data_IF_688483513233
#
_entry.id   IF_688483513233
#
_cell.length_a   1.000
_cell.length_b   1.000
_cell.length_c   1.000
_cell.angle_alpha   90.00
_cell.angle_beta   90.00
_cell.angle_gamma   90.00
#
_symmetry.space_group_name_H-M   'P 1'
#
loop_
_entity.id
_entity.type
_entity.pdbx_description
1 polymer ?
#
# COMPACT_ATOMS: atom_id res chain seq x y z
N UNK A 1 6.44 23.29 16.75
CA UNK A 1 6.78 21.75 17.06
C UNK A 1 8.46 21.76 16.38
N UNK A 2 9.06 22.15 17.30
CA UNK A 2 10.92 22.80 16.33
C UNK A 2 11.21 21.33 16.10
N UNK A 3 11.70 21.29 14.99
CA UNK A 3 12.20 20.32 14.33
C UNK A 3 13.63 20.22 15.79
N UNK A 4 13.75 18.54 16.08
CA UNK A 4 15.26 19.20 17.42
C UNK A 4 16.47 19.37 16.44
N UNK A 5 17.16 20.50 16.97
CA UNK A 5 18.06 20.94 16.64
C UNK A 5 19.42 19.64 16.54
N UNK A 6 19.98 20.03 15.04
CA UNK A 6 21.24 19.19 15.46
C UNK A 6 21.86 19.57 16.25
N UNK A 7 22.83 18.13 16.29
CA UNK A 7 24.07 18.22 17.43
C UNK A 7 24.65 19.85 17.13
N UNK A 8 25.52 20.48 17.58
CA UNK A 8 26.18 21.25 17.93
C UNK A 8 27.61 21.48 16.06
N UNK A 9 27.64 20.03 16.10
CA UNK A 9 28.65 19.12 15.04
C UNK A 9 27.91 18.70 13.74
N UNK A 10 26.83 19.21 13.61
CA UNK A 10 25.77 18.85 12.50
C UNK A 10 25.74 17.52 12.45
N UNK A 11 25.97 16.36 12.96
CA UNK A 11 25.54 15.13 13.22
C UNK A 11 24.42 15.06 13.99
N UNK A 12 24.26 14.09 13.54
CA UNK A 12 22.51 13.24 14.40
C UNK A 12 22.60 12.59 15.47
N UNK A 13 21.84 12.98 16.77
CA UNK A 13 21.93 12.23 18.14
C UNK A 13 21.96 10.83 17.70
N UNK A 14 22.52 10.10 18.88
CA UNK A 14 21.92 8.56 18.84
C UNK A 14 20.34 8.50 19.35
N UNK A 15 20.14 9.19 20.11
CA UNK A 15 18.58 9.48 20.41
C UNK A 15 18.11 9.61 19.20
N UNK A 16 17.89 10.85 17.81
CA UNK A 16 17.39 11.21 17.14
C UNK A 16 17.43 9.85 16.23
N UNK A 17 18.42 9.47 15.62
CA UNK A 17 18.54 8.23 14.68
C UNK A 17 17.53 7.01 15.16
N UNK A 18 17.83 7.05 16.63
CA UNK A 18 16.96 5.83 16.98
C UNK A 18 15.41 6.29 16.95
N UNK A 19 15.11 7.24 17.02
CA UNK A 19 13.51 7.72 17.23
C UNK A 19 13.21 7.87 16.13
N UNK A 20 13.99 8.16 14.87
CA UNK A 20 13.37 8.11 13.17
C UNK A 20 13.07 7.23 12.91
N UNK A 21 13.71 5.94 13.51
CA UNK A 21 13.78 4.60 12.80
C UNK A 21 13.00 3.90 13.71
N UNK A 22 12.84 4.17 14.90
CA UNK A 22 11.52 3.45 15.37
C UNK A 22 10.09 4.02 14.99
N UNK A 23 10.08 5.47 14.62
CA UNK A 23 9.04 6.04 13.68
C UNK A 23 8.85 5.54 12.64
N UNK A 24 10.17 5.47 11.75
CA UNK A 24 9.49 5.05 10.47
C UNK A 24 9.09 3.24 10.73
N UNK A 25 9.36 2.49 11.34
CA UNK A 25 9.28 1.20 11.68
C UNK A 25 7.43 1.23 12.29
N UNK A 26 7.06 2.24 13.56
CA UNK A 26 5.93 1.97 13.67
C UNK A 26 4.89 2.00 12.81
N UNK A 27 5.19 3.36 12.27
CA UNK A 27 4.44 4.09 11.18
C UNK A 27 4.23 3.10 9.48
N UNK A 28 5.52 2.60 8.93
CA UNK A 28 4.74 1.10 8.27
C UNK A 28 4.32 -0.03 8.61
N UNK A 29 4.52 -0.07 9.96
CA UNK A 29 3.82 -1.28 10.58
C UNK A 29 2.61 -1.09 11.11
N UNK A 30 1.76 0.08 11.10
CA UNK A 30 0.48 0.26 11.22
C UNK A 30 -0.16 0.17 9.69
N UNK A 31 0.90 0.54 8.29
CA UNK A 31 0.07 0.34 7.60
C UNK A 31 -0.31 -1.20 7.08
N UNK A 32 1.13 -1.75 7.60
CA UNK A 32 0.80 -3.43 7.51
C UNK A 32 0.37 -4.00 8.17
N UNK A 33 -0.12 -3.60 9.27
CA UNK A 33 -1.12 -4.30 10.24
C UNK A 33 -2.40 -4.49 9.75
N UNK A 34 -2.99 -2.69 8.94
CA UNK A 34 -4.44 -2.81 8.29
C UNK A 34 -4.07 -3.64 7.15
N UNK A 35 -3.25 -4.15 6.62
CA UNK A 35 -3.14 -5.11 5.64
C UNK A 35 -3.56 -6.40 5.73
N UNK A 36 -2.67 -6.89 7.51
CA UNK A 36 -2.68 -8.24 8.04
C UNK A 36 -4.03 -9.01 8.09
N UNK A 37 -4.75 -7.45 9.18
CA UNK A 37 -6.10 -7.89 9.66
C UNK A 37 -6.99 -8.01 8.19
N UNK A 38 -6.64 -7.64 7.07
CA UNK A 38 -7.47 -7.74 5.85
C UNK A 38 -7.28 -8.97 5.42
N UNK A 39 -6.22 -9.93 5.48
CA UNK A 39 -5.71 -10.63 4.54
C UNK A 39 -5.08 -10.91 3.61
N UNK A 40 -4.35 -9.37 3.19
CA UNK A 40 -3.77 -9.26 1.73
C UNK A 40 -2.37 -9.52 1.91
N UNK A 41 -1.61 -9.77 0.95
CA UNK A 41 -0.33 -9.98 0.60
C UNK A 41 0.77 -9.14 1.35
N UNK A 42 1.73 -9.25 1.92
CA UNK A 42 2.45 -8.00 2.70
C UNK A 42 2.04 -7.51 3.44
N UNK A 43 2.09 -7.95 5.17
CA UNK A 43 1.51 -7.64 6.31
C UNK A 43 2.27 -6.48 6.94
N UNK A 44 2.09 -6.64 8.16
CA UNK A 44 2.98 -5.95 9.46
C UNK A 44 4.61 -6.38 9.57
N UNK A 45 5.16 -6.96 9.07
CA UNK A 45 6.54 -6.96 9.13
C UNK A 45 7.15 -6.64 7.88
N UNK A 46 6.39 -6.69 6.36
CA UNK A 46 6.77 -6.42 5.49
C UNK A 46 7.12 -5.03 5.12
N UNK A 47 5.94 -4.66 5.85
CA UNK A 47 5.84 -2.73 5.68
C UNK A 47 6.86 -2.10 6.74
N UNK A 48 6.91 -2.50 7.63
CA UNK A 48 7.86 -1.91 8.89
C UNK A 48 9.00 -2.47 8.66
N UNK A 49 9.65 -3.85 7.54
CA UNK A 49 10.95 -3.43 7.14
C UNK A 49 11.34 -2.50 5.86
N UNK A 50 10.28 -2.57 5.09
CA UNK A 50 10.47 -1.65 3.76
C UNK A 50 10.39 -0.01 4.39
N UNK A 51 9.70 0.37 5.46
CA UNK A 51 9.97 1.55 6.09
C UNK A 51 11.10 2.09 7.04
N UNK A 52 11.36 1.14 7.75
CA UNK A 52 12.48 1.11 8.39
C UNK A 52 14.17 0.92 7.37
N UNK A 53 14.35 -0.28 6.51
CA UNK A 53 15.31 -0.17 5.26
C UNK A 53 15.45 1.11 4.87
N UNK A 54 14.31 1.72 4.47
CA UNK A 54 14.07 2.94 4.03
C UNK A 54 14.64 4.05 4.28
N UNK A 55 14.61 4.53 5.78
CA UNK A 55 14.77 4.94 6.92
C UNK A 55 16.39 4.78 7.10
N UNK A 56 16.90 3.90 7.23
CA UNK A 56 18.45 3.51 7.45
C UNK A 56 19.19 4.11 6.95
N UNK A 57 18.71 3.93 5.30
CA UNK A 57 19.76 4.18 4.42
C UNK A 57 19.68 5.55 4.30
N UNK A 58 18.65 6.52 4.36
CA UNK A 58 18.80 8.09 4.51
C UNK A 58 19.27 8.47 5.78
N UNK A 59 19.34 7.61 6.72
CA UNK A 59 20.27 8.62 7.60
C UNK A 59 21.57 8.11 7.89
N UNK A 60 22.04 7.33 6.82
CA UNK A 60 23.13 6.38 6.92
C UNK A 60 23.56 7.73 6.00
N UNK A 61 23.20 7.98 4.74
CA UNK A 61 23.60 9.33 3.68
C UNK A 61 23.55 10.56 4.31
N UNK A 62 22.92 10.58 5.42
CA UNK A 62 22.94 11.91 6.18
C UNK A 62 23.97 12.31 6.47
N UNK A 63 24.64 11.34 7.59
CA UNK A 63 25.53 11.49 8.74
C UNK A 63 26.75 10.67 7.26
N UNK A 64 26.44 10.55 6.86
CA UNK A 64 27.84 10.42 5.58
C UNK A 64 28.55 11.37 4.78
N UNK A 65 27.21 12.21 4.30
CA UNK A 65 27.14 13.70 4.05
C UNK A 65 27.85 14.71 4.78
N UNK A 66 27.32 14.35 5.93
CA UNK A 66 28.49 15.49 7.13
C UNK A 66 29.86 15.32 7.49
N UNK A 67 30.38 13.81 7.14
CA UNK A 67 31.47 13.40 7.14
C UNK A 67 32.48 13.58 6.10
N UNK A 68 31.58 14.18 4.74
CA UNK A 68 32.47 14.05 3.64
C UNK A 68 32.34 15.40 2.86
N UNK A 69 30.99 16.20 3.68
CA UNK A 69 31.33 17.83 3.23
C UNK A 69 30.11 17.66 2.39
N UNK A 70 29.61 16.60 1.52
CA UNK A 70 28.38 16.82 0.89
C UNK A 70 26.93 17.40 1.69
N UNK A 71 26.56 18.05 0.13
CA UNK A 71 25.49 18.43 1.09
C UNK A 71 23.89 17.56 1.41
N UNK A 72 23.10 17.90 2.67
CA UNK A 72 22.54 16.87 3.14
C UNK A 72 21.18 16.88 2.15
N UNK A 73 21.00 17.91 1.34
CA UNK A 73 20.42 17.75 0.04
C UNK A 73 20.41 16.71 -1.29
N UNK A 74 21.84 17.30 -1.17
CA UNK A 74 22.22 16.21 -2.24
C UNK A 74 22.47 14.69 -1.87
N UNK A 75 23.53 14.24 -0.93
CA UNK A 75 23.45 13.40 -0.18
C UNK A 75 21.58 12.24 -0.12
N UNK A 76 20.63 13.02 0.57
CA UNK A 76 19.33 12.71 0.87
C UNK A 76 18.80 12.15 -0.71
N UNK A 77 18.97 13.31 -1.98
CA UNK A 77 18.08 13.10 -3.57
C UNK A 77 18.87 11.96 -4.07
N UNK A 78 20.15 11.41 -3.58
CA UNK A 78 21.12 10.16 -4.52
C UNK A 78 20.24 9.10 -3.61
N UNK A 79 19.84 8.95 -2.68
CA UNK A 79 19.43 8.15 -1.93
C UNK A 79 18.10 7.93 -2.20
N UNK A 80 17.35 8.55 -2.09
CA UNK A 80 15.58 8.91 -2.40
C UNK A 80 15.51 8.23 -3.60
N UNK A 81 16.06 8.49 -4.81
CA UNK A 81 16.34 8.14 -6.36
C UNK A 81 16.84 6.54 -6.14
N UNK A 82 17.79 5.73 -5.46
CA UNK A 82 17.77 4.82 -5.20
C UNK A 82 16.47 3.77 -3.91
N UNK A 83 16.51 4.47 -3.52
CA UNK A 83 14.98 3.84 -2.63
C UNK A 83 14.26 3.67 -3.80
N UNK A 84 14.05 4.55 -4.43
CA UNK A 84 11.91 4.80 -5.14
C UNK A 84 12.77 3.50 -6.48
N UNK A 85 13.77 3.38 -6.57
CA UNK A 85 14.13 2.43 -8.26
C UNK A 85 14.23 1.10 -7.78
N UNK A 86 14.69 1.02 -6.49
CA UNK A 86 14.62 -0.20 -5.77
C UNK A 86 13.30 -1.39 -5.45
N UNK A 87 12.81 -0.05 -4.60
CA UNK A 87 11.21 -0.59 -4.32
C UNK A 87 10.00 -1.01 -5.57
N UNK A 88 10.64 -0.11 -6.85
CA UNK A 88 9.80 -0.86 -7.81
C UNK A 88 10.22 -2.25 -8.13
N UNK A 89 11.40 -2.94 -8.01
CA UNK A 89 11.80 -3.83 -8.19
C UNK A 89 10.88 -5.20 -6.94
N UNK A 90 10.58 -4.36 -5.96
CA UNK A 90 9.93 -5.06 -5.05
C UNK A 90 8.24 -5.43 -5.42
N UNK A 91 7.68 -4.15 -5.53
CA UNK A 91 6.94 -4.27 -5.97
C UNK A 91 6.19 -4.23 -7.54
N UNK A 92 7.19 -4.47 -8.33
CA UNK A 92 6.87 -5.31 -9.69
C UNK A 92 6.59 -6.99 -9.10
N UNK A 93 7.38 -7.71 -7.86
CA UNK A 93 7.65 -8.64 -7.84
C UNK A 93 5.87 -9.16 -7.06
N UNK A 94 5.75 -8.21 -6.51
CA UNK A 94 4.21 -8.56 -5.79
C UNK A 94 3.08 -8.71 -6.49
N UNK A 95 3.25 -8.22 -8.08
CA UNK A 95 1.82 -8.30 -9.26
C UNK A 95 2.12 -8.91 -9.79
N UNK A 96 1.35 -10.36 -9.46
CA UNK A 96 0.80 -11.77 -9.93
C UNK A 96 -0.29 -11.09 -11.64
N UNK A 97 -0.03 -12.07 -12.32
CA UNK A 97 -0.76 -12.42 -13.05
C UNK A 97 -1.53 -13.85 -12.41
N UNK A 98 -2.71 -13.85 -12.44
CA UNK A 98 -3.51 -15.18 -12.27
C UNK A 98 -4.09 -15.81 -13.89
N UNK A 99 -4.22 -17.10 -13.91
CA UNK A 99 -4.80 -17.67 -14.78
C UNK A 99 -5.72 -17.58 -15.32
N UNK A 100 -6.75 -16.35 -15.13
CA UNK A 100 -8.02 -15.60 -15.96
C UNK A 100 -7.87 -14.21 -16.27
N UNK A 101 -6.08 -14.18 -16.34
CA UNK A 101 -6.16 -12.71 -16.96
C UNK A 101 -5.97 -11.60 -15.92
N UNK A 102 -6.73 -11.71 -14.58
CA UNK A 102 -6.67 -10.50 -13.47
C UNK A 102 -5.28 -10.88 -12.72
N UNK A 103 -4.87 -9.09 -12.96
CA UNK A 103 -4.06 -8.53 -12.28
C UNK A 103 -4.16 -8.54 -10.75
N UNK A 104 -3.37 -9.20 -9.91
CA UNK A 104 -3.50 -8.94 -8.46
C UNK A 104 -1.92 -8.18 -7.93
N UNK A 105 -2.28 -7.77 -6.59
CA UNK A 105 -1.16 -7.20 -5.78
C UNK A 105 -1.16 -5.44 -5.96
N UNK A 106 -1.78 -5.10 -7.13
CA UNK A 106 -1.56 -3.51 -7.25
C UNK A 106 -1.59 -2.38 -6.07
N UNK A 107 -2.70 -3.13 -5.36
CA UNK A 107 -2.52 -2.28 -4.16
C UNK A 107 -1.51 -2.61 -3.31
N UNK A 108 -1.45 -3.63 -2.91
CA UNK A 108 0.28 -4.16 -2.09
C UNK A 108 1.38 -3.47 -2.24
N UNK A 109 1.68 -3.63 -3.88
CA UNK A 109 2.94 -3.09 -4.22
C UNK A 109 3.02 -1.17 -3.80
N UNK A 110 1.87 -0.84 -4.14
CA UNK A 110 1.44 0.82 -3.91
C UNK A 110 1.57 0.57 -2.21
N UNK A 111 1.01 0.37 -1.41
CA UNK A 111 1.26 0.21 -0.03
C UNK A 111 2.78 0.01 0.03
N UNK A 112 3.87 -1.05 -0.04
CA UNK A 112 4.77 -1.33 0.04
C UNK A 112 5.14 0.64 -0.43
N UNK A 113 5.35 1.02 -1.30
CA UNK A 113 5.98 2.17 -2.34
C UNK A 113 5.75 3.08 -1.10
N UNK A 114 4.44 3.26 -0.61
CA UNK A 114 4.01 4.39 0.19
C UNK A 114 4.88 4.06 2.28
N UNK A 115 5.05 2.87 2.12
CA UNK A 115 5.61 2.76 3.42
C UNK A 115 7.60 3.02 3.25
N UNK A 116 8.27 2.75 2.19
CA UNK A 116 9.17 3.39 1.79
C UNK A 116 9.30 4.87 1.72
N UNK A 117 8.22 5.42 1.12
CA UNK A 117 8.49 7.13 1.55
C UNK A 117 8.03 7.86 2.54
N UNK A 118 6.94 6.91 3.67
CA UNK A 118 6.99 7.40 4.88
C UNK A 118 8.53 7.28 5.70
N UNK A 119 9.44 6.36 5.21
CA UNK A 119 10.47 5.92 6.26
C UNK A 119 11.04 6.78 5.83
N UNK A 120 11.25 7.36 4.38
CA UNK A 120 12.49 8.39 3.88
C UNK A 120 12.18 9.67 4.74
N UNK A 121 10.75 10.07 4.82
CA UNK A 121 10.25 11.38 5.69
C UNK A 121 10.64 11.09 6.82
N UNK A 122 10.43 10.33 7.87
CA UNK A 122 10.82 9.78 9.18
C UNK A 122 12.19 9.97 8.97
N UNK A 123 13.14 9.95 8.35
CA UNK A 123 14.51 9.86 8.26
C UNK A 123 15.31 11.25 8.34
N UNK A 124 14.43 12.31 7.41
CA UNK A 124 14.88 13.72 7.16
C UNK A 124 13.99 14.45 8.23
N UNK A 125 13.09 13.73 9.28
CA UNK A 125 12.46 14.75 10.48
C UNK A 125 11.35 15.50 9.39
N UNK A 126 10.86 15.03 8.90
CA UNK A 126 9.32 15.65 7.93
C UNK A 126 8.09 15.42 8.71
N UNK A 127 8.49 15.41 10.01
CA UNK A 127 7.05 14.71 10.94
C UNK A 127 5.62 15.00 10.39
N UNK A 128 5.52 16.19 9.79
CA UNK A 128 4.09 16.25 9.42
C UNK A 128 3.60 16.04 8.43
N UNK A 129 4.85 15.87 7.48
CA UNK A 129 4.43 15.33 6.13
C UNK A 129 4.33 13.37 6.74
N UNK A 130 5.05 12.80 7.02
CA UNK A 130 4.57 11.60 7.32
C UNK A 130 3.21 11.35 8.11
N UNK A 131 3.24 12.19 9.33
CA UNK A 131 1.99 12.13 10.05
C UNK A 131 0.81 12.33 8.93
N UNK A 132 0.72 13.32 8.19
CA UNK A 132 -0.12 13.65 7.30
C UNK A 132 -0.48 12.78 5.86
N UNK A 133 0.73 12.04 5.69
CA UNK A 133 0.76 10.94 4.84
C UNK A 133 0.29 9.34 5.09
N UNK A 134 0.59 9.17 5.91
CA UNK A 134 0.21 7.98 6.90
C UNK A 134 -1.27 8.26 7.24
N UNK A 135 -1.72 9.08 7.91
CA UNK A 135 -3.40 9.48 7.99
C UNK A 135 -4.36 8.97 6.85
N UNK A 136 -3.96 10.20 5.64
CA UNK A 136 -3.94 9.67 4.49
C UNK A 136 -4.31 8.14 3.88
N UNK A 137 -2.94 7.71 3.86
CA UNK A 137 -2.88 6.37 3.88
C UNK A 137 -3.96 5.20 4.15
N UNK A 138 -4.18 5.87 5.75
CA UNK A 138 -4.80 4.84 6.07
C UNK A 138 -6.66 5.01 5.92
N UNK A 139 -7.02 5.98 5.72
CA UNK A 139 -7.78 6.48 5.25
C UNK A 139 -8.51 5.89 3.99
N UNK A 140 -7.85 6.02 3.18
CA UNK A 140 -7.73 5.47 1.66
C UNK A 140 -7.81 4.15 1.83
N UNK A 141 -7.11 3.39 2.49
CA UNK A 141 -7.06 1.49 2.89
C UNK A 141 -8.31 1.39 3.60
N UNK A 142 -9.14 2.37 4.27
CA UNK A 142 -10.48 1.75 4.90
C UNK A 142 -11.48 2.14 4.49
N UNK A 143 -11.71 3.79 3.54
CA UNK A 143 -12.64 3.86 2.61
C UNK A 143 -12.71 3.04 1.37
N UNK A 144 -11.65 2.98 0.64
CA UNK A 144 -11.40 1.96 -0.42
C UNK A 144 -11.80 1.31 -0.41
N UNK A 145 -11.63 0.72 0.84
CA UNK A 145 -12.33 -1.44 1.22
C UNK A 145 -13.97 -1.36 0.90
N UNK A 146 -14.73 -0.23 1.86
CA UNK A 146 -15.92 -0.19 2.19
C UNK A 146 -16.44 0.09 0.61
N UNK A 147 -16.03 0.97 -0.31
CA UNK A 147 -16.29 1.62 -1.80
C UNK A 147 -16.04 0.00 -2.66
N UNK A 148 -15.14 -1.01 -2.63
CA UNK A 148 -14.94 -2.18 -3.29
C UNK A 148 -16.74 -3.06 -3.04
N UNK A 149 -16.37 -3.15 -1.42
CA UNK A 149 -17.85 -4.10 -0.74
C UNK A 149 -19.06 -3.77 -1.62
N UNK A 150 -19.20 -2.15 -1.37
CA UNK A 150 -20.69 -2.13 -2.11
C UNK A 150 -21.29 -1.62 -3.40
N UNK A 151 -19.83 -2.14 -4.00
CA UNK A 151 -20.03 -2.53 -5.78
C UNK A 151 -20.02 -3.85 -6.35
N UNK A 152 -19.42 -5.10 -4.99
CA UNK A 152 -19.26 -5.94 -5.19
C UNK A 152 -20.97 -6.30 -5.08
N UNK A 153 -22.05 -6.04 -4.31
CA UNK A 153 -22.77 -6.43 -3.58
C UNK A 153 -23.68 -5.75 -4.63
N UNK A 154 -23.60 -4.25 -5.49
CA UNK A 154 -24.82 -4.14 -6.64
C UNK A 154 -24.33 -4.87 -8.02
N UNK A 155 -23.13 -5.07 -8.10
CA UNK A 155 -23.14 -6.19 -9.35
C UNK A 155 -23.52 -7.96 -8.86
N UNK A 156 -23.56 -8.10 -7.91
CA UNK A 156 -24.33 -9.67 -7.36
C UNK A 156 -25.34 -9.85 -7.89
N UNK A 157 -26.10 -8.68 -7.42
CA UNK A 157 -28.31 -8.49 -7.54
C UNK A 157 -28.09 -8.18 -8.71
N UNK A 158 -27.72 -7.26 -9.51
CA UNK A 158 -28.30 -7.68 -11.22
C UNK A 158 -27.93 -8.88 -11.95
N UNK A 159 -26.92 -9.43 -11.68
CA UNK A 159 -26.71 -11.05 -12.06
C UNK A 159 -27.61 -12.05 -11.90
N UNK A 160 -28.07 -11.98 -10.34
CA UNK A 160 -28.91 -12.61 -9.90
C UNK A 160 -30.56 -12.74 -10.37
N UNK A 161 -31.13 -11.38 -10.77
CA UNK A 161 -31.98 -10.71 -11.22
C UNK A 161 -31.91 -11.03 -12.66
N UNK A 162 -30.65 -11.08 -13.64
CA UNK A 162 -30.46 -11.57 -14.99
C UNK A 162 -30.86 -12.62 -14.98
N UNK A 163 -30.42 -13.56 -14.49
CA UNK A 163 -30.79 -14.75 -14.78
C UNK A 163 -31.78 -15.80 -14.18
N UNK A 164 -32.53 -14.92 -13.52
CA UNK A 164 -34.06 -15.21 -12.98
C UNK A 164 -34.72 -14.99 -13.99
N UNK A 165 -34.73 -13.92 -14.94
CA UNK A 165 -35.89 -13.62 -15.70
C UNK A 165 -35.19 -14.73 -17.19
N UNK A 166 -34.21 -15.21 -17.14
CA UNK A 166 -33.82 -15.67 -18.59
C UNK A 166 -33.98 -17.32 -18.20
N UNK A 167 -34.49 -17.56 -17.09
CA UNK A 167 -34.62 -19.00 -16.24
C UNK A 167 -36.53 -19.09 -16.58
N UNK A 168 -37.22 -18.08 -16.33
CA UNK A 168 -38.65 -18.02 -16.96
C UNK A 168 -39.15 -17.83 -17.65
N UNK A 169 -38.67 -17.51 -18.69
CA UNK A 169 -38.69 -17.80 -20.42
C UNK A 169 -38.42 -19.22 -20.90
N UNK A 170 -37.32 -19.53 -20.47
CA UNK A 170 -37.05 -20.73 -21.06
C UNK A 170 -37.98 -21.83 -20.37
N UNK A 171 -38.49 -21.70 -19.12
CA UNK A 171 -39.95 -23.02 -18.92
C UNK A 171 -41.27 -22.74 -19.08
N UNK A 172 -41.42 -21.28 -20.01
CA UNK A 172 -42.68 -20.99 -20.50
C UNK A 172 -42.52 -21.64 -22.11
N UNK A 173 -41.49 -21.42 -22.48
CA UNK A 173 -41.23 -22.32 -23.81
C UNK A 173 -41.72 -23.44 -24.02
N UNK A 174 -41.30 -24.34 -22.49
CA UNK A 174 -41.14 -25.89 -22.73
C UNK A 174 -42.91 -26.36 -21.96
N UNK A 175 -43.65 -25.45 -21.55
CA UNK A 175 -44.86 -25.48 -21.60
C UNK A 175 -45.81 -25.88 -22.19
N UNK A 176 -45.69 -24.84 -23.07
CA UNK A 176 -46.57 -24.88 -24.55
C UNK A 176 -46.72 -26.04 -25.33
N UNK A 177 -45.15 -26.29 -25.72
CA UNK A 177 -44.73 -27.45 -26.58
C UNK A 177 -45.50 -28.80 -26.63
N UNK A 178 -45.79 -29.20 -24.69
CA UNK A 178 -46.38 -30.35 -24.52
C UNK A 178 -47.41 -30.57 -24.61
N UNK A 179 -48.36 -29.49 -24.71
CA UNK A 179 -49.88 -29.85 -24.90
C UNK A 179 -50.83 -29.51 -26.41
N UNK A 180 -49.77 -29.52 -27.32
CA UNK A 180 -50.00 -29.54 -28.67
C UNK A 180 -49.58 -31.39 -29.21
N UNK A 181 -48.96 -32.05 -28.58
CA UNK A 181 -48.75 -33.42 -28.76
C UNK A 181 -50.26 -34.38 -28.25
N UNK A 182 -51.14 -34.11 -27.35
CA UNK A 182 -51.83 -35.25 -27.30
C UNK A 182 -53.67 -35.10 -27.76
N UNK A 183 -53.12 -34.72 -28.69
CA UNK A 183 -54.56 -34.84 -29.76
C UNK A 183 -54.74 -34.96 -31.05
N UNK A 184 -54.00 -36.56 -30.98
CA UNK A 184 -53.83 -37.16 -32.53
C UNK A 184 -54.69 -38.40 -32.07
#
# INVERSE_FOLDING_TARGET
MTVPALAPDGVLSWTDVVLRLLAATGIGGAIGLNRELTRKPAGLRTHALVALGAALATVSALQLGDATGVSHGDAASRVIQGIVAGIGFIGGGVILHTENRNVVGLTTAATIWVAAALGISCAVGQWRVAGSAVLIALVVLVVGRGIEGALHRIKGDTRDRGNRGAGDEGNRERGTGKSASRSG
#
